data_IF_157224836943
#
_entry.id   IF_157224836943
#
_cell.length_a   1.000
_cell.length_b   1.000
_cell.length_c   1.000
_cell.angle_alpha   90.00
_cell.angle_beta   90.00
_cell.angle_gamma   90.00
#
_symmetry.space_group_name_H-M   'P 1'
#
loop_
_entity.id
_entity.type
_entity.pdbx_description
1 polymer ?
#
# COMPACT_ATOMS: atom_id res chain seq x y z
N UNK A 1 -1.98 -13.23 -13.23
CA UNK A 1 -2.03 -13.72 -11.43
C UNK A 1 -1.83 -11.84 -11.06
N UNK A 2 -2.40 -11.64 -10.00
CA UNK A 2 -2.37 -10.00 -9.33
C UNK A 2 -1.76 -10.12 -7.88
N UNK A 3 -0.72 -8.89 -7.79
CA UNK A 3 -0.58 -9.15 -6.08
C UNK A 3 -1.74 -8.00 -6.10
N UNK A 4 -2.52 -8.54 -4.45
CA UNK A 4 -3.11 -7.53 -3.41
C UNK A 4 -2.84 -6.92 -2.32
N UNK A 5 -3.63 -5.75 -1.99
CA UNK A 5 -3.02 -5.48 -0.53
C UNK A 5 -4.02 -6.34 0.45
N UNK A 6 -3.47 -6.94 1.01
CA UNK A 6 -4.17 -7.93 2.05
C UNK A 6 -5.48 -7.56 2.97
N UNK A 7 -5.32 -6.34 3.05
CA UNK A 7 -6.78 -5.58 3.96
C UNK A 7 -7.58 -5.54 3.29
N UNK A 8 -7.35 -5.69 1.60
CA UNK A 8 -8.17 -5.75 0.55
C UNK A 8 -8.86 -7.23 0.13
N UNK A 9 -8.14 -8.07 1.26
CA UNK A 9 -8.71 -9.45 0.69
C UNK A 9 -9.00 -10.02 1.91
N UNK A 10 -9.85 -9.08 2.67
CA UNK A 10 -10.20 -9.37 4.49
C UNK A 10 -9.01 -9.83 5.44
N UNK A 11 -8.04 -9.38 5.19
CA UNK A 11 -6.93 -9.35 6.50
C UNK A 11 -6.82 -8.65 7.51
N UNK A 12 -6.80 -8.73 8.61
CA UNK A 12 -7.02 -7.72 9.70
C UNK A 12 -5.76 -7.01 9.59
N UNK A 13 -4.89 -6.56 8.77
CA UNK A 13 -3.83 -6.06 9.19
C UNK A 13 -3.30 -4.74 8.75
N UNK A 14 -4.50 -3.62 8.34
CA UNK A 14 -4.97 -2.06 8.45
C UNK A 14 -4.48 -1.62 9.83
N UNK A 15 -3.55 -0.35 9.85
CA UNK A 15 -2.98 0.10 11.08
C UNK A 15 -3.73 -0.25 12.60
N UNK A 16 -4.97 -0.10 12.63
CA UNK A 16 -5.99 0.07 13.57
C UNK A 16 -6.56 -2.33 14.10
N UNK A 17 -6.05 -2.55 12.87
CA UNK A 17 -6.43 -3.90 12.95
C UNK A 17 -7.45 -4.36 12.08
N UNK A 18 -7.95 -3.96 11.83
CA UNK A 18 -9.13 -3.68 10.97
C UNK A 18 -8.92 -4.28 9.55
N UNK A 19 -9.90 -4.35 8.59
CA UNK A 19 -9.30 -4.64 6.79
C UNK A 19 -10.34 -3.74 6.36
N UNK A 20 -10.39 -3.92 5.32
CA UNK A 20 -10.66 -3.15 4.15
C UNK A 20 -11.82 -4.06 3.29
N UNK A 21 -12.58 -5.20 3.53
CA UNK A 21 -12.21 -6.61 2.56
C UNK A 21 -13.41 -5.74 1.27
N UNK A 22 -12.64 -6.61 -0.15
CA UNK A 22 -13.84 -6.56 -0.73
C UNK A 22 -13.78 -8.01 -1.67
N UNK A 23 -14.92 -8.44 -2.12
CA UNK A 23 -15.48 -9.69 -1.98
C UNK A 23 -14.97 -9.96 -3.23
N UNK A 24 -14.74 -9.29 -4.35
CA UNK A 24 -14.18 -9.12 -5.65
C UNK A 24 -12.92 -9.96 -5.44
N UNK A 25 -11.51 -8.83 -5.00
CA UNK A 25 -10.42 -9.23 -4.43
C UNK A 25 -10.57 -10.37 -3.42
N UNK A 26 -11.22 -10.49 -2.43
CA UNK A 26 -11.12 -11.76 -1.72
C UNK A 26 -11.24 -13.17 -2.67
N UNK A 27 -12.21 -12.67 -3.63
CA UNK A 27 -12.59 -14.50 -4.71
C UNK A 27 -11.19 -14.73 -5.64
N UNK A 28 -10.38 -13.23 -5.81
CA UNK A 28 -9.07 -13.75 -6.76
C UNK A 28 -8.37 -14.70 -5.16
N UNK A 29 -8.13 -13.86 -4.15
CA UNK A 29 -7.46 -14.61 -3.66
C UNK A 29 -7.40 -16.41 -3.30
N UNK A 30 -8.54 -16.47 -3.25
CA UNK A 30 -9.45 -18.17 -2.75
C UNK A 30 -9.12 -18.51 -4.26
N UNK A 31 -9.27 -18.01 -5.29
CA UNK A 31 -8.76 -18.56 -6.44
C UNK A 31 -7.15 -19.21 -6.48
N UNK A 32 -6.67 -18.17 -5.96
CA UNK A 32 -5.19 -18.73 -6.57
C UNK A 32 -4.76 -17.69 -7.89
N UNK A 33 -5.49 -16.82 -8.36
CA UNK A 33 -5.51 -15.68 -8.84
C UNK A 33 -4.92 -14.20 -8.52
N UNK A 34 -4.44 -14.30 -7.47
CA UNK A 34 -3.38 -13.35 -6.51
C UNK A 34 -3.24 -13.60 -5.18
N UNK A 35 -2.17 -13.03 -4.56
CA UNK A 35 -1.38 -13.19 -3.71
C UNK A 35 -1.69 -12.11 -2.70
N UNK A 36 -1.99 -12.00 -1.59
CA UNK A 36 -2.01 -10.98 -1.00
C UNK A 36 -0.75 -10.38 -0.10
N UNK A 37 -0.66 -9.22 -0.05
CA UNK A 37 1.00 -9.49 1.00
C UNK A 37 0.17 -7.44 1.62
N UNK A 38 1.16 -7.16 2.71
CA UNK A 38 0.94 -6.02 3.47
C UNK A 38 2.42 -5.57 3.54
N UNK A 39 2.80 -4.43 2.96
CA UNK A 39 3.41 -3.67 2.99
C UNK A 39 4.31 -3.44 4.54
N UNK A 40 3.23 -3.14 5.02
CA UNK A 40 4.05 -2.18 6.69
C UNK A 40 3.98 -3.81 7.53
N UNK A 41 3.14 -4.72 7.41
CA UNK A 41 3.41 -6.15 7.61
C UNK A 41 5.34 -6.82 7.33
N UNK A 42 5.33 -6.87 5.93
CA UNK A 42 6.72 -7.12 5.44
C UNK A 42 7.62 -6.38 6.07
N UNK A 43 7.79 -5.10 6.53
CA UNK A 43 8.44 -4.59 6.99
C UNK A 43 8.99 -4.94 8.22
N UNK A 44 7.91 -5.36 8.98
CA UNK A 44 8.37 -5.33 10.43
C UNK A 44 7.34 -4.98 11.24
N UNK A 45 6.76 -3.87 10.69
CA UNK A 45 5.62 -2.97 11.55
C UNK A 45 4.64 -4.31 11.84
N UNK A 46 4.33 -4.04 13.64
CA UNK A 46 3.18 -4.62 14.69
C UNK A 46 2.03 -3.89 13.66
N UNK A 47 1.09 -4.94 13.94
CA UNK A 47 -0.56 -4.44 14.15
C UNK A 47 -1.11 -4.81 15.17
N UNK A 48 -1.77 -4.16 15.87
CA UNK A 48 -2.07 -2.83 15.59
C UNK A 48 -0.96 -1.45 15.65
N UNK A 49 -0.60 -0.44 15.27
CA UNK A 49 0.26 0.49 14.75
C UNK A 49 -0.40 1.64 14.45
N UNK A 50 0.32 2.64 14.91
CA UNK A 50 0.49 4.34 14.92
C UNK A 50 0.01 4.45 13.37
N UNK A 51 -1.20 5.55 12.85
CA UNK A 51 -1.52 6.30 11.24
C UNK A 51 -0.45 6.64 11.18
N UNK A 52 -0.34 6.42 9.80
CA UNK A 52 1.29 7.59 9.30
C UNK A 52 0.46 8.18 7.81
N UNK A 53 1.21 9.32 7.82
CA UNK A 53 1.24 9.89 6.41
C UNK A 53 2.14 10.62 5.48
N UNK A 54 2.28 10.53 4.72
CA UNK A 54 3.67 11.16 3.61
C UNK A 54 3.40 12.81 3.94
N UNK A 55 4.65 13.05 4.29
CA UNK A 55 5.38 14.69 3.97
C UNK A 55 6.20 15.08 3.00
N UNK A 56 6.80 15.57 2.69
CA UNK A 56 7.47 16.38 2.35
C UNK A 56 8.28 17.07 2.75
N UNK A 57 9.65 16.93 2.91
CA UNK A 57 10.38 17.42 3.84
C UNK A 57 11.00 18.54 2.88
N UNK A 58 11.93 19.48 3.42
CA UNK A 58 12.04 21.01 2.95
C UNK A 58 13.51 20.49 2.10
N UNK A 59 13.56 19.07 1.86
CA UNK A 59 15.22 18.63 0.79
C UNK A 59 13.87 18.23 -0.66
N UNK A 60 12.55 18.39 -0.42
CA UNK A 60 11.91 17.63 -1.49
C UNK A 60 11.62 16.25 -1.20
N UNK A 61 11.99 15.45 -0.41
CA UNK A 61 12.26 13.84 -0.20
C UNK A 61 10.73 13.83 0.17
N UNK A 62 10.29 12.51 0.08
CA UNK A 62 9.26 11.80 0.36
C UNK A 62 9.60 11.15 1.74
N UNK A 63 8.76 12.02 3.30
CA UNK A 63 9.18 11.18 4.26
C UNK A 63 7.33 10.48 4.41
N UNK A 64 7.76 9.51 5.74
CA UNK A 64 6.57 8.61 6.43
C UNK A 64 6.58 9.02 7.66
N UNK A 65 5.65 9.37 7.95
CA UNK A 65 5.26 10.21 9.54
C UNK A 65 4.20 9.62 10.10
N UNK A 66 4.21 9.28 11.27
CA UNK A 66 3.15 8.45 12.29
C UNK A 66 2.63 9.74 13.19
N UNK A 67 1.18 9.43 13.38
CA UNK A 67 0.33 10.89 13.77
C UNK A 67 1.31 11.15 15.52
N UNK A 68 2.07 10.66 16.50
CA UNK A 68 2.64 11.34 17.49
C UNK A 68 4.08 11.30 17.09
N UNK A 69 4.31 11.70 15.11
CA UNK A 69 5.74 12.20 15.05
C UNK A 69 6.80 11.47 14.91
N UNK A 70 6.79 9.92 15.14
CA UNK A 70 8.03 9.07 14.28
C UNK A 70 7.71 9.01 12.97
N UNK A 71 9.22 8.75 12.28
CA UNK A 71 9.52 8.66 11.22
C UNK A 71 9.93 7.83 10.85
N UNK A 72 9.20 6.40 10.00
CA UNK A 72 9.15 5.66 10.04
C UNK A 72 9.55 5.13 8.32
N UNK A 73 10.04 6.06 7.47
CA UNK A 73 10.16 6.35 6.03
C UNK A 73 11.27 4.71 5.74
N UNK A 74 12.21 4.49 6.18
CA UNK A 74 12.93 3.86 6.28
C UNK A 74 11.91 2.38 6.12
N UNK A 75 11.12 1.93 6.88
CA UNK A 75 10.32 0.78 7.25
C UNK A 75 9.28 0.55 5.91
N UNK A 76 9.02 2.03 5.54
CA UNK A 76 7.56 1.84 4.34
C UNK A 76 8.43 1.48 3.10
N UNK A 77 10.15 2.13 2.99
CA UNK A 77 10.95 1.55 1.67
C UNK A 77 10.70 0.11 1.76
N UNK A 78 11.32 -0.03 3.03
CA UNK A 78 11.57 -1.89 3.04
C UNK A 78 10.49 -2.72 2.94
N UNK A 79 9.34 -2.47 3.17
CA UNK A 79 8.00 -2.66 3.12
C UNK A 79 8.04 -2.98 1.06
N UNK A 80 8.33 -2.06 0.53
CA UNK A 80 8.05 -1.61 -1.22
C UNK A 80 9.18 -2.58 -2.08
N UNK A 81 10.30 -2.58 -1.20
CA UNK A 81 11.75 -3.35 -1.74
C UNK A 81 10.93 -4.93 -1.42
N UNK A 82 10.20 -5.42 -0.93
CA UNK A 82 9.87 -6.35 -0.51
C UNK A 82 8.76 -7.04 -1.08
N UNK A 83 8.00 -6.08 -1.04
CA UNK A 83 6.66 -6.05 -2.13
C UNK A 83 7.38 -6.41 -3.38
N UNK A 84 8.04 -4.92 -4.34
CA UNK A 84 8.49 -5.88 -5.85
C UNK A 84 9.66 -7.05 -5.82
N UNK A 85 10.17 -7.14 -4.01
CA UNK A 85 10.95 -8.61 -4.05
C UNK A 85 9.69 -9.68 -4.49
N UNK A 86 8.97 -10.14 -4.25
CA UNK A 86 7.42 -10.91 -3.67
C UNK A 86 7.04 -10.90 -5.57
N UNK A 87 6.55 -9.69 -6.17
CA UNK A 87 6.36 -9.55 -7.25
C UNK A 87 7.30 -9.92 -8.68
N UNK A 88 8.75 -9.65 -8.61
CA UNK A 88 9.58 -10.72 -9.52
C UNK A 88 9.36 -12.12 -9.75
N UNK A 89 9.53 -12.59 -8.15
CA UNK A 89 9.57 -13.58 -7.86
C UNK A 89 8.47 -14.88 -8.66
N UNK A 90 7.14 -14.01 -8.41
CA UNK A 90 6.27 -14.93 -8.79
C UNK A 90 5.38 -14.31 -10.55
N UNK A 91 6.65 -13.62 -10.93
CA UNK A 91 6.56 -13.05 -12.27
C UNK A 91 5.34 -12.50 -12.92
N UNK A 92 4.46 -11.37 -11.74
CA UNK A 92 3.47 -10.40 -12.14
C UNK A 92 3.78 -9.35 -12.16
N UNK A 93 2.72 -8.68 -13.09
CA UNK A 93 2.67 -7.85 -13.78
C UNK A 93 1.83 -6.87 -13.49
N UNK A 94 0.25 -6.99 -12.13
CA UNK A 94 -0.92 -6.33 -12.42
C UNK A 94 -0.70 -6.38 -10.54
N UNK A 95 -1.26 -5.18 -10.43
CA UNK A 95 -1.34 -4.95 -8.51
C UNK A 95 -2.73 -4.11 -8.23
N UNK A 96 -3.45 -4.73 -7.53
CA UNK A 96 -4.91 -4.10 -6.84
C UNK A 96 -4.34 -3.47 -5.39
N UNK A 97 -4.42 -2.63 -4.90
CA UNK A 97 -3.83 -1.59 -4.06
C UNK A 97 -4.42 -0.83 -3.12
N UNK A 98 -4.73 -1.03 -1.73
CA UNK A 98 -6.14 -0.01 -0.98
C UNK A 98 -5.20 1.40 -0.99
N UNK A 99 -6.48 1.93 -1.58
CA UNK A 99 -6.32 3.61 -1.84
C UNK A 99 -5.61 4.70 -1.05
N UNK A 100 -5.80 5.51 -1.11
CA UNK A 100 -4.84 6.84 -0.03
C UNK A 100 -4.07 6.60 1.22
N UNK A 101 -3.40 4.71 1.11
CA UNK A 101 -2.44 4.57 2.41
C UNK A 101 -1.30 5.08 1.91
N UNK A 102 -0.12 5.09 3.03
CA UNK A 102 1.17 5.92 2.63
C UNK A 102 1.77 4.89 1.92
N UNK A 103 1.40 3.85 1.88
CA UNK A 103 2.57 2.27 1.43
C UNK A 103 1.20 1.97 -0.02
N UNK A 104 0.68 2.12 0.15
CA UNK A 104 -0.38 1.57 -1.02
C UNK A 104 -1.39 2.17 -1.81
N UNK A 105 -1.70 3.43 -1.74
CA UNK A 105 -2.40 4.60 -2.78
C UNK A 105 -2.06 4.76 -3.84
N UNK A 106 -2.92 4.91 -4.62
CA UNK A 106 -2.43 5.26 -5.75
C UNK A 106 -3.40 6.15 -6.23
N UNK A 107 -2.70 7.46 -7.10
CA UNK A 107 -3.46 8.69 -7.21
C UNK A 107 -4.09 9.27 -6.29
N UNK A 108 -4.31 9.11 -5.24
CA UNK A 108 -4.27 10.24 -3.83
C UNK A 108 -3.98 9.66 -3.06
N UNK A 109 -3.50 10.31 -2.00
CA UNK A 109 -2.97 9.93 -0.86
C UNK A 109 -3.34 11.56 0.15
N UNK A 110 -3.20 11.08 1.68
CA UNK A 110 -3.58 11.92 2.64
C UNK A 110 -2.38 13.02 2.65
N UNK A 111 -2.57 14.46 3.07
CA UNK A 111 -1.75 15.40 2.93
C UNK A 111 -0.82 15.77 3.74
N UNK A 112 -0.45 14.73 4.73
CA UNK A 112 0.40 14.49 6.19
C UNK A 112 -0.04 15.50 7.21
N UNK A 113 -1.23 16.23 7.01
CA UNK A 113 -1.94 16.85 8.16
C UNK A 113 -2.32 15.81 9.10
N UNK A 114 -2.70 14.82 9.36
CA UNK A 114 -3.66 14.04 9.95
C UNK A 114 -5.14 14.78 9.82
N UNK A 115 -5.42 15.30 8.55
CA UNK A 115 -6.67 15.97 9.21
C UNK A 115 -8.04 15.64 7.92
N UNK A 116 -7.64 14.42 7.20
CA UNK A 116 -7.93 13.84 6.17
C UNK A 116 -8.51 14.54 4.81
N UNK A 117 -7.34 15.48 4.22
CA UNK A 117 -7.40 16.50 3.21
C UNK A 117 -6.64 15.07 2.36
N UNK A 118 -6.89 14.81 1.11
CA UNK A 118 -6.23 14.05 0.28
C UNK A 118 -5.72 15.36 -0.96
N UNK A 119 -4.56 14.70 -1.51
CA UNK A 119 -3.88 15.24 -2.60
C UNK A 119 -3.21 14.61 -3.25
N UNK A 120 -3.02 14.92 -4.60
CA UNK A 120 -2.44 14.09 -5.65
C UNK A 120 -0.61 13.56 -5.08
N UNK A 121 -0.93 12.14 -5.28
CA UNK A 121 0.38 11.76 -5.15
C UNK A 121 0.21 9.51 -4.99
N UNK A 122 1.15 9.18 -4.52
CA UNK A 122 0.92 7.90 -4.39
C UNK A 122 2.07 7.57 -3.17
N UNK A 123 1.60 6.27 -2.58
CA UNK A 123 2.49 6.04 -1.74
C UNK A 123 3.55 5.22 -2.49
N UNK A 124 4.64 4.98 -1.18
CA UNK A 124 6.04 4.40 -1.66
C UNK A 124 5.89 3.20 -2.30
N UNK A 125 4.71 1.92 -1.96
CA UNK A 125 4.57 1.00 -2.96
C UNK A 125 4.39 1.26 -4.50
N UNK A 126 2.96 1.71 -4.27
CA UNK A 126 2.34 2.11 -5.77
C UNK A 126 3.41 2.93 -6.50
N UNK A 127 4.25 3.65 -5.81
CA UNK A 127 5.22 4.00 -6.63
C UNK A 127 6.45 3.45 -7.25
N UNK A 128 7.25 2.81 -6.61
CA UNK A 128 7.95 2.06 -6.86
C UNK A 128 7.54 0.85 -7.92
N UNK A 129 6.15 0.03 -7.59
CA UNK A 129 5.85 -0.42 -8.94
C UNK A 129 5.59 -0.29 -10.02
N UNK A 130 5.23 1.02 -9.81
CA UNK A 130 4.80 2.03 -11.42
C UNK A 130 6.09 1.71 -11.88
N UNK A 131 7.27 2.82 -11.56
CA UNK A 131 8.32 2.95 -11.88
C UNK A 131 9.41 1.25 -12.47
N UNK A 132 8.60 0.14 -12.25
CA UNK A 132 9.41 -1.20 -12.63
C UNK A 132 8.41 -1.61 -13.50
N UNK A 133 7.61 -0.55 -13.69
CA UNK A 133 6.60 -1.21 -14.71
C UNK A 133 5.64 -1.93 -15.06
N UNK A 134 4.90 -2.31 -13.57
CA UNK A 134 3.54 -2.88 -13.20
C UNK A 134 2.86 -1.86 -13.12
N UNK A 135 1.85 -2.66 -13.49
CA UNK A 135 0.21 -1.58 -14.02
C UNK A 135 -0.49 -2.07 -12.23
N UNK A 136 -0.85 -0.83 -11.64
CA UNK A 136 -1.01 -0.43 -10.43
C UNK A 136 -2.53 0.07 -10.54
N UNK A 137 -3.67 -0.69 -10.32
CA UNK A 137 -4.94 -0.24 -9.45
C UNK A 137 -5.12 -0.04 -8.48
N UNK A 138 -6.38 0.10 -7.60
CA UNK A 138 -6.80 0.58 -6.52
C UNK A 138 -8.44 -0.35 -6.55
N UNK A 139 -8.93 -0.60 -5.50
CA UNK A 139 -10.38 -1.18 -5.11
C UNK A 139 -11.35 -0.86 -6.30
N UNK A 140 -11.00 0.94 -6.30
CA UNK A 140 -12.06 1.68 -7.20
C UNK A 140 -11.95 1.76 -8.64
N UNK A 141 -10.54 0.84 -9.44
CA UNK A 141 -10.40 0.45 -10.70
C UNK A 141 -10.87 -0.77 -11.22
N UNK A 142 -11.58 -1.46 -10.23
CA UNK A 142 -12.00 -2.94 -10.78
C UNK A 142 -12.56 -2.78 -11.82
N UNK A 143 -12.98 -1.86 -12.58
CA UNK A 143 -13.83 -1.89 -14.02
C UNK A 143 -13.13 -1.94 -14.95
N UNK A 144 -11.71 -1.28 -14.70
CA UNK A 144 -10.65 -1.04 -15.82
C UNK A 144 -9.88 -2.45 -16.17
N UNK A 145 -9.78 -3.41 -15.25
CA UNK A 145 -9.51 -4.69 -15.30
C UNK A 145 -9.50 -5.43 -16.28
#
# INVERSE_FOLDING_TARGET
MYLVSSCLAGVNCRYDGSNSENKYIAKLVKEGKAIAVCPEQLSGLSTPRPCCEIIIDENSNKRVVSKNGKDLTKSFIEGAEKTLGIIKAADINKAILQSRSPSCGCGLIYDGTFSGKLVEGNGLVAELLMKSGIEVYTENDLDKI
#
